data_IF_743712852783
#
_entry.id   IF_743712852783
#
_cell.length_a   1.000
_cell.length_b   1.000
_cell.length_c   1.000
_cell.angle_alpha   90.00
_cell.angle_beta   90.00
_cell.angle_gamma   90.00
#
_symmetry.space_group_name_H-M   'P 1'
#
loop_
_entity.id
_entity.type
_entity.pdbx_description
1 polymer ?
#
# COMPACT_ATOMS: atom_id res chain seq x y z
N UNK A 1 56.96 -71.55 -21.85
CA UNK A 1 56.77 -70.50 -22.41
C UNK A 1 56.37 -69.93 -21.02
N UNK A 2 56.37 -68.36 -21.29
CA UNK A 2 56.49 -67.43 -20.23
C UNK A 2 54.73 -67.21 -19.82
N UNK A 3 54.26 -67.13 -18.71
CA UNK A 3 52.99 -66.15 -18.75
C UNK A 3 53.40 -64.38 -18.59
N UNK A 4 53.01 -63.90 -20.00
CA UNK A 4 52.41 -62.26 -19.53
C UNK A 4 51.48 -61.67 -18.96
N UNK A 5 51.91 -61.32 -18.11
CA UNK A 5 50.54 -60.95 -16.87
C UNK A 5 50.25 -59.49 -17.34
N UNK A 6 48.85 -59.12 -17.34
CA UNK A 6 48.08 -58.35 -17.60
C UNK A 6 48.99 -56.85 -17.31
N UNK A 7 49.37 -55.67 -17.61
CA UNK A 7 49.64 -54.15 -17.91
C UNK A 7 47.83 -53.53 -17.81
N UNK A 8 48.08 -53.54 -16.35
CA UNK A 8 47.30 -52.33 -15.92
C UNK A 8 47.80 -50.95 -15.62
N UNK A 9 47.57 -50.43 -16.92
CA UNK A 9 47.61 -48.99 -17.01
C UNK A 9 46.87 -48.29 -16.11
N UNK A 10 47.01 -47.82 -14.73
CA UNK A 10 46.55 -46.91 -14.15
C UNK A 10 47.07 -45.73 -13.85
N UNK A 11 46.02 -44.68 -14.78
CA UNK A 11 46.22 -43.21 -14.98
C UNK A 11 46.49 -42.93 -13.89
N UNK A 12 46.86 -41.96 -13.25
CA UNK A 12 46.78 -41.18 -12.46
C UNK A 12 46.12 -39.78 -12.76
N UNK A 13 45.03 -39.99 -13.11
CA UNK A 13 44.14 -38.28 -12.85
C UNK A 13 44.35 -37.86 -11.63
N UNK A 14 44.45 -37.23 -11.31
CA UNK A 14 44.87 -35.81 -10.30
C UNK A 14 43.53 -35.40 -9.93
N UNK A 15 43.05 -35.72 -8.76
CA UNK A 15 41.85 -35.42 -7.59
C UNK A 15 41.83 -34.07 -8.25
N UNK A 16 42.73 -32.87 -7.94
CA UNK A 16 42.55 -31.55 -8.19
C UNK A 16 42.13 -31.34 -9.90
N UNK A 17 43.01 -31.93 -10.68
CA UNK A 17 42.42 -31.63 -12.10
C UNK A 17 41.09 -31.82 -12.08
N UNK A 18 40.63 -33.45 -11.78
CA UNK A 18 39.38 -33.86 -12.16
C UNK A 18 38.06 -32.79 -11.28
N UNK A 19 37.93 -32.70 -9.88
CA UNK A 19 38.04 -31.35 -9.35
C UNK A 19 37.72 -30.19 -10.02
N UNK A 20 38.42 -29.43 -10.49
CA UNK A 20 38.32 -28.14 -11.33
C UNK A 20 37.87 -28.08 -12.73
N UNK A 21 37.88 -29.52 -13.54
CA UNK A 21 37.53 -29.40 -14.72
C UNK A 21 35.74 -29.75 -14.66
N UNK A 22 35.93 -30.95 -13.39
CA UNK A 22 34.16 -30.62 -13.45
C UNK A 22 33.31 -29.71 -12.43
N UNK A 23 34.16 -29.25 -11.94
CA UNK A 23 33.61 -27.65 -11.46
C UNK A 23 33.37 -26.43 -12.81
N UNK A 24 34.26 -26.98 -13.44
CA UNK A 24 34.37 -25.90 -14.43
C UNK A 24 32.90 -25.48 -15.74
N UNK A 25 33.42 -27.72 -16.12
CA UNK A 25 31.62 -28.10 -16.51
C UNK A 25 30.76 -27.52 -15.94
N UNK A 26 30.63 -27.73 -14.53
CA UNK A 26 29.30 -26.99 -13.79
C UNK A 26 29.06 -25.54 -14.47
N UNK A 27 29.92 -24.45 -13.87
CA UNK A 27 29.88 -23.43 -14.36
C UNK A 27 29.48 -23.04 -15.62
N UNK A 28 30.22 -23.46 -16.54
CA UNK A 28 29.79 -23.40 -18.18
C UNK A 28 28.41 -24.14 -18.28
N UNK A 29 27.89 -25.27 -17.84
CA UNK A 29 27.02 -25.03 -17.87
C UNK A 29 25.46 -24.47 -17.76
N UNK A 30 25.98 -24.10 -16.32
CA UNK A 30 24.73 -23.43 -15.31
C UNK A 30 24.70 -22.37 -16.44
N UNK A 31 25.78 -21.48 -16.90
CA UNK A 31 25.90 -20.10 -17.56
C UNK A 31 25.19 -20.29 -19.03
N UNK A 32 25.61 -21.55 -19.72
CA UNK A 32 24.05 -21.55 -21.04
C UNK A 32 22.84 -21.57 -20.79
N UNK A 33 22.64 -22.62 -19.06
CA UNK A 33 21.19 -22.74 -18.49
C UNK A 33 20.38 -21.33 -18.70
N UNK A 34 21.71 -20.11 -17.33
CA UNK A 34 21.19 -18.82 -17.57
C UNK A 34 20.92 -18.09 -18.60
N UNK A 35 21.94 -18.20 -19.27
CA UNK A 35 21.99 -17.69 -20.92
C UNK A 35 20.95 -18.00 -21.57
N UNK A 36 20.50 -19.03 -21.82
CA UNK A 36 19.46 -19.96 -22.33
C UNK A 36 17.88 -18.80 -21.70
N UNK A 37 17.92 -19.18 -20.44
CA UNK A 37 17.32 -18.56 -19.73
C UNK A 37 16.49 -16.63 -19.90
N UNK A 38 17.76 -16.27 -20.30
CA UNK A 38 18.58 -14.83 -20.35
C UNK A 38 17.39 -14.41 -21.98
N UNK A 39 18.19 -15.18 -22.72
CA UNK A 39 17.46 -15.27 -24.18
C UNK A 39 16.20 -15.36 -24.46
N UNK A 40 15.75 -16.49 -24.03
CA UNK A 40 14.91 -16.64 -23.90
C UNK A 40 13.04 -15.42 -23.44
N UNK A 41 13.87 -14.96 -22.04
CA UNK A 41 13.13 -13.97 -21.42
C UNK A 41 13.33 -12.76 -22.60
N UNK A 42 14.52 -12.07 -23.14
CA UNK A 42 14.61 -11.03 -23.89
C UNK A 42 13.78 -11.68 -25.21
N UNK A 43 13.46 -12.96 -25.99
CA UNK A 43 13.00 -12.43 -27.07
C UNK A 43 11.34 -12.85 -26.77
N UNK A 44 10.78 -13.58 -25.47
CA UNK A 44 9.63 -12.97 -24.55
C UNK A 44 9.12 -11.76 -24.53
N UNK A 45 10.50 -10.63 -24.54
CA UNK A 45 9.92 -9.65 -24.38
C UNK A 45 9.94 -8.28 -25.38
N UNK A 46 10.37 -8.86 -26.42
CA UNK A 46 9.75 -8.13 -27.78
C UNK A 46 8.79 -8.46 -28.34
N UNK A 47 7.31 -8.88 -27.80
CA UNK A 47 6.42 -8.54 -28.02
C UNK A 47 6.23 -6.92 -28.41
N UNK A 48 4.92 -6.52 -28.98
CA UNK A 48 4.65 -5.65 -29.47
C UNK A 48 3.95 -4.84 -28.23
N UNK A 49 4.36 -3.38 -28.59
CA UNK A 49 4.16 -2.84 -27.53
C UNK A 49 2.61 -2.79 -26.87
N UNK A 50 2.61 -2.57 -25.73
CA UNK A 50 0.83 -2.48 -25.00
C UNK A 50 0.12 -1.56 -25.81
N UNK A 51 -1.10 -1.75 -26.22
CA UNK A 51 -1.62 -0.76 -26.68
C UNK A 51 -3.32 -0.86 -26.13
N UNK A 52 -3.39 0.47 -25.80
CA UNK A 52 -5.21 0.36 -26.09
C UNK A 52 -5.89 0.19 -26.58
N UNK A 53 -6.95 -0.52 -26.97
CA UNK A 53 -7.65 -0.77 -28.18
C UNK A 53 -9.39 0.30 -27.87
N UNK A 54 -9.99 0.47 -29.05
CA UNK A 54 -11.16 0.91 -28.67
C UNK A 54 -12.22 0.33 -27.93
N UNK A 55 -13.15 0.88 -27.36
CA UNK A 55 -14.42 0.73 -26.15
C UNK A 55 -13.56 -0.10 -25.38
N UNK A 56 -12.64 0.13 -24.51
CA UNK A 56 -12.10 -0.55 -23.26
C UNK A 56 -12.70 0.09 -22.09
N UNK A 57 -12.75 -0.47 -20.91
CA UNK A 57 -13.03 -0.38 -19.76
C UNK A 57 -11.40 -0.21 -19.04
N UNK A 58 -11.25 0.45 -17.71
CA UNK A 58 -10.78 0.63 -16.84
C UNK A 58 -11.10 -0.17 -15.51
N UNK A 59 -10.44 -1.08 -15.54
CA UNK A 59 -10.58 -2.12 -14.49
C UNK A 59 -10.00 -1.86 -13.26
N UNK A 60 -10.55 -1.41 -12.09
CA UNK A 60 -9.88 -0.97 -10.70
C UNK A 60 -10.05 -2.13 -10.51
N UNK A 61 -9.06 -2.79 -9.29
CA UNK A 61 -8.81 -4.30 -8.35
C UNK A 61 -7.60 -3.13 -7.80
N UNK A 62 -8.20 -3.93 -6.38
CA UNK A 62 -7.47 -2.59 -4.97
C UNK A 62 -7.22 -3.64 -3.90
N UNK A 63 -6.72 -5.42 -4.13
CA UNK A 63 -6.36 -6.32 -3.98
C UNK A 63 -5.29 -6.53 -3.04
N UNK A 64 -4.39 -5.44 -3.26
CA UNK A 64 -3.30 -5.25 -2.58
C UNK A 64 -2.77 -3.36 -1.85
N UNK A 65 -2.37 -2.96 -0.57
CA UNK A 65 -2.05 -2.10 -0.20
C UNK A 65 -1.30 -1.05 -1.03
N UNK A 66 -1.51 -0.49 -1.22
CA UNK A 66 -1.55 0.61 -2.10
C UNK A 66 -0.12 2.20 -1.46
N UNK A 67 0.91 1.74 -2.40
CA UNK A 67 1.93 2.51 -1.55
C UNK A 67 1.73 3.70 -2.18
N UNK A 68 2.47 5.21 -1.71
CA UNK A 68 2.43 6.32 -1.86
C UNK A 68 3.34 6.53 -3.64
N UNK A 69 4.12 5.77 -3.10
CA UNK A 69 5.19 5.79 -4.55
C UNK A 69 5.21 4.25 -5.59
N UNK A 70 4.75 4.28 -6.29
CA UNK A 70 5.21 3.69 -7.60
C UNK A 70 6.02 2.36 -7.09
N UNK A 71 6.05 0.70 -6.85
CA UNK A 71 7.02 -0.26 -6.78
C UNK A 71 7.89 -0.09 -5.11
N UNK A 72 7.24 1.52 -4.59
CA UNK A 72 7.74 1.52 -2.72
C UNK A 72 7.13 0.87 -1.86
N UNK A 73 7.18 -0.85 -2.23
CA UNK A 73 6.97 -1.85 -1.01
C UNK A 73 7.81 -2.70 -0.86
N UNK A 74 8.25 -3.02 0.40
CA UNK A 74 8.77 -4.22 1.09
C UNK A 74 8.86 -5.60 0.16
N UNK A 75 9.87 -5.58 -0.51
CA UNK A 75 9.80 -6.85 -1.40
C UNK A 75 9.91 -8.39 -0.81
N UNK A 76 9.50 -9.44 -0.83
CA UNK A 76 9.60 -10.31 -0.48
C UNK A 76 11.05 -10.95 -1.47
N UNK A 77 12.24 -11.75 -0.92
CA UNK A 77 13.01 -11.79 -1.75
C UNK A 77 13.13 -13.42 -2.60
N UNK A 78 11.84 -13.72 -1.94
CA UNK A 78 11.68 -15.28 -2.65
C UNK A 78 10.42 -15.15 -3.48
N UNK A 79 10.04 -14.08 -3.80
CA UNK A 79 9.14 -13.69 -4.79
C UNK A 79 9.57 -13.16 -5.50
N UNK A 80 9.87 -14.01 -6.73
CA UNK A 80 10.54 -13.27 -7.82
C UNK A 80 9.95 -12.72 -8.95
N UNK A 81 8.69 -13.57 -8.83
CA UNK A 81 7.41 -13.17 -10.02
C UNK A 81 7.07 -11.74 -9.72
N UNK A 82 6.90 -10.89 -8.13
CA UNK A 82 6.51 -10.09 -7.88
C UNK A 82 7.81 -8.91 -7.62
N UNK A 83 9.10 -9.37 -7.38
CA UNK A 83 9.55 -8.29 -8.14
C UNK A 83 9.99 -7.77 -9.49
N UNK A 84 9.45 -8.70 -10.19
CA UNK A 84 9.48 -8.46 -11.50
C UNK A 84 8.69 -7.58 -12.60
N UNK A 85 7.02 -7.07 -11.19
CA UNK A 85 5.97 -6.45 -11.44
C UNK A 85 6.11 -5.49 -10.82
N UNK A 86 5.89 -4.21 -11.71
CA UNK A 86 5.29 -2.85 -11.40
C UNK A 86 4.39 -3.25 -10.72
N UNK A 87 3.95 -2.68 -9.29
CA UNK A 87 3.11 -2.06 -8.80
C UNK A 87 2.54 -0.26 -9.05
N UNK A 88 1.34 0.20 -9.17
CA UNK A 88 0.87 1.08 -9.57
C UNK A 88 0.75 1.83 -8.07
N UNK A 89 1.62 3.06 -7.36
CA UNK A 89 1.19 3.70 -6.24
C UNK A 89 -0.05 4.74 -6.20
N UNK A 90 -0.21 5.18 -5.35
CA UNK A 90 -1.52 6.52 -5.06
C UNK A 90 -1.56 7.04 -5.90
N UNK A 91 -0.31 7.51 -5.98
CA UNK A 91 -0.09 9.11 -7.02
C UNK A 91 0.07 8.66 -8.80
N UNK A 92 0.47 7.80 -8.99
CA UNK A 92 0.33 7.05 -10.28
C UNK A 92 -1.12 6.88 -10.75
N UNK A 93 -1.77 6.43 -9.59
CA UNK A 93 -2.99 5.67 -9.77
C UNK A 93 -4.13 6.91 -9.87
N UNK A 94 -3.77 7.58 -9.51
CA UNK A 94 -4.70 9.23 -9.34
C UNK A 94 -4.26 10.01 -10.47
N UNK A 95 -3.52 10.04 -11.14
CA UNK A 95 -3.37 10.50 -12.91
C UNK A 95 -3.23 9.68 -13.65
N UNK A 96 -3.32 8.75 -13.71
CA UNK A 96 -3.85 7.58 -14.64
C UNK A 96 -5.37 7.47 -14.69
N UNK A 97 -6.27 8.19 -13.54
CA UNK A 97 -7.45 8.32 -13.43
C UNK A 97 -7.87 9.72 -14.10
N UNK A 98 -7.22 9.97 -14.07
CA UNK A 98 -6.86 11.57 -14.63
C UNK A 98 -7.05 11.55 -16.36
N UNK A 99 -6.10 10.92 -16.66
CA UNK A 99 -5.78 10.48 -18.37
C UNK A 99 -6.82 9.79 -18.87
N UNK A 100 -7.15 8.91 -17.99
CA UNK A 100 -8.77 8.21 -18.77
C UNK A 100 -10.05 8.76 -18.85
N UNK A 101 -10.25 9.73 -17.94
CA UNK A 101 -10.54 11.17 -18.21
C UNK A 101 -10.83 11.77 -19.62
N UNK A 102 -10.12 11.71 -19.87
CA UNK A 102 -9.77 12.48 -21.28
C UNK A 102 -9.79 11.40 -22.58
N UNK A 103 -8.90 10.03 -22.44
CA UNK A 103 -8.68 9.05 -23.25
C UNK A 103 -10.21 8.75 -23.97
N UNK A 104 -10.25 8.78 -25.28
CA UNK A 104 -11.23 8.34 -25.95
C UNK A 104 -11.97 6.98 -25.86
N UNK A 105 -10.65 5.93 -25.89
CA UNK A 105 -10.12 4.73 -26.19
C UNK A 105 -11.64 4.17 -24.47
N UNK A 106 -11.17 4.38 -23.59
CA UNK A 106 -11.73 4.38 -22.25
C UNK A 106 -12.98 4.60 -22.72
N UNK A 107 -13.97 3.75 -22.06
CA UNK A 107 -15.20 4.58 -21.89
C UNK A 107 -16.21 4.31 -20.76
N UNK A 108 -15.41 3.61 -19.28
CA UNK A 108 -15.67 3.83 -18.02
C UNK A 108 -14.80 3.41 -17.57
N UNK A 109 -15.36 2.79 -15.89
CA UNK A 109 -14.19 2.43 -14.83
C UNK A 109 -15.68 1.44 -14.84
N UNK A 110 -14.70 -0.32 -14.25
CA UNK A 110 -15.29 -1.09 -13.74
C UNK A 110 -14.53 -1.65 -12.79
N UNK A 111 -15.20 -1.01 -11.37
CA UNK A 111 -14.95 -1.43 -9.70
C UNK A 111 -15.19 -2.98 -9.34
N UNK A 112 -14.24 -3.78 -9.63
CA UNK A 112 -14.07 -5.49 -9.10
C UNK A 112 -13.51 -5.23 -7.71
N UNK A 113 -14.12 -5.19 -6.64
CA UNK A 113 -13.79 -4.48 -5.22
C UNK A 113 -14.02 -5.89 -4.67
N UNK A 114 -13.44 -6.58 -4.03
CA UNK A 114 -14.06 -7.65 -2.95
C UNK A 114 -12.76 -6.79 -1.47
N UNK A 115 -11.91 -6.72 -1.40
CA UNK A 115 -11.06 -6.18 -0.49
C UNK A 115 -10.18 -4.97 -1.35
N UNK A 116 -10.30 -3.16 0.32
CA UNK A 116 -9.06 -2.60 -0.31
C UNK A 116 -8.46 -2.11 1.01
N UNK A 117 -7.50 -2.58 1.16
CA UNK A 117 -6.30 -2.41 2.22
C UNK A 117 -5.31 -1.22 1.77
N UNK A 118 -5.79 -0.28 1.62
CA UNK A 118 -5.84 0.95 1.51
C UNK A 118 -6.39 1.90 2.92
N UNK A 119 -5.60 2.94 3.17
CA UNK A 119 -5.73 3.80 4.19
C UNK A 119 -7.20 4.46 4.15
N UNK A 120 -7.79 5.41 5.28
CA UNK A 120 -8.69 6.17 5.00
C UNK A 120 -8.80 7.01 4.36
N UNK A 121 -7.13 7.40 4.60
CA UNK A 121 -7.10 9.09 3.74
C UNK A 121 -6.40 8.88 2.42
N UNK A 122 -5.93 7.82 2.09
CA UNK A 122 -5.71 7.68 0.75
C UNK A 122 -6.93 7.18 -0.17
N UNK A 123 -7.57 6.52 0.43
CA UNK A 123 -8.53 6.00 0.03
C UNK A 123 -10.14 6.96 -0.44
N UNK A 124 -9.90 8.27 0.68
CA UNK A 124 -10.48 9.58 0.21
C UNK A 124 -10.00 10.39 -1.35
N UNK A 125 -8.81 10.16 -1.26
CA UNK A 125 -7.94 10.71 -2.06
C UNK A 125 -8.15 10.24 -3.66
N UNK A 126 -8.15 8.72 -3.66
CA UNK A 126 -8.50 8.30 -4.54
C UNK A 126 -10.36 8.06 -5.25
N UNK A 127 -11.11 8.26 -4.07
CA UNK A 127 -12.85 8.34 -4.36
C UNK A 127 -12.79 9.74 -4.87
N UNK A 128 -12.48 10.79 -4.57
CA UNK A 128 -12.40 12.44 -5.29
C UNK A 128 -12.09 12.03 -6.56
N UNK A 129 -10.88 10.92 -7.08
CA UNK A 129 -10.45 10.99 -8.72
C UNK A 129 -11.86 10.43 -9.20
N UNK A 130 -12.24 9.21 -8.07
CA UNK A 130 -13.68 8.62 -9.15
C UNK A 130 -14.69 9.41 -8.95
N UNK A 131 -15.02 10.49 -8.25
CA UNK A 131 -16.24 11.43 -8.39
C UNK A 131 -15.84 12.42 -9.47
N UNK A 132 -14.29 12.75 -9.53
CA UNK A 132 -13.68 13.60 -10.56
C UNK A 132 -13.85 13.11 -12.00
N UNK A 133 -13.90 11.76 -12.15
CA UNK A 133 -14.05 11.06 -13.63
C UNK A 133 -15.27 10.99 -14.11
N UNK A 134 -16.60 10.65 -13.42
CA UNK A 134 -17.79 11.06 -13.40
C UNK A 134 -18.34 12.48 -14.28
N UNK A 135 -17.47 13.41 -13.99
CA UNK A 135 -17.69 14.42 -15.00
C UNK A 135 -17.11 14.45 -15.93
N UNK A 136 -16.51 13.62 -16.57
CA UNK A 136 -16.44 13.24 -18.07
C UNK A 136 -17.65 12.70 -19.10
N UNK A 137 -18.73 11.85 -18.18
CA UNK A 137 -20.09 11.45 -18.92
C UNK A 137 -19.91 10.01 -19.06
N UNK A 138 -17.97 9.70 -18.28
CA UNK A 138 -17.81 7.86 -18.65
C UNK A 138 -18.79 7.22 -17.21
N UNK A 139 -19.25 6.48 -17.93
CA UNK A 139 -19.62 5.52 -16.61
C UNK A 139 -19.11 4.99 -15.70
N UNK A 140 -19.27 4.36 -14.33
CA UNK A 140 -18.68 3.72 -13.67
C UNK A 140 -19.57 2.98 -13.09
N UNK A 141 -19.73 1.03 -13.08
CA UNK A 141 -19.79 0.55 -12.96
C UNK A 141 -19.16 -0.37 -11.77
N UNK A 142 -19.74 -1.19 -10.47
CA UNK A 142 -19.17 -1.89 -9.88
C UNK A 142 -19.87 -3.04 -9.39
N UNK A 143 -19.07 -4.11 -9.59
CA UNK A 143 -20.00 -5.59 -9.47
C UNK A 143 -18.94 -6.35 -8.41
N UNK A 144 -20.05 -6.92 -6.97
CA UNK A 144 -18.87 -7.87 -6.22
C UNK A 144 -19.67 -8.73 -5.53
N UNK A 145 -18.79 -10.06 -5.02
CA UNK A 145 -20.11 -11.68 -5.19
C UNK A 145 -19.99 -10.75 -3.25
N UNK A 146 -18.69 -10.08 -2.20
CA UNK A 146 -18.92 -9.27 -1.07
C UNK A 146 -18.69 -8.29 -1.53
N UNK A 147 -19.15 -7.34 -0.58
CA UNK A 147 -18.64 -6.17 -0.23
C UNK A 147 -18.43 -5.64 1.21
N UNK A 148 -17.46 -5.50 1.84
CA UNK A 148 -16.94 -5.28 3.07
C UNK A 148 -17.14 -3.31 3.38
N UNK A 149 -17.27 -2.72 4.37
CA UNK A 149 -17.18 -1.60 4.76
C UNK A 149 -16.36 -0.34 3.64
N UNK A 150 -15.26 -0.89 3.39
CA UNK A 150 -14.24 0.06 2.26
C UNK A 150 -14.37 -0.59 1.20
N UNK A 151 -14.54 -1.95 0.57
CA UNK A 151 -15.08 -1.80 -1.04
C UNK A 151 -16.27 -1.45 -1.30
N UNK A 152 -17.03 -1.44 0.00
CA UNK A 152 -18.78 -0.89 -0.51
C UNK A 152 -18.09 1.02 -0.64
N UNK A 153 -17.26 1.48 0.10
CA UNK A 153 -17.18 2.74 0.55
C UNK A 153 -16.77 3.76 -1.07
N UNK A 154 -15.81 2.42 -2.11
CA UNK A 154 -15.50 3.11 -3.49
C UNK A 154 -16.65 2.52 -4.66
N UNK A 155 -17.66 1.22 -3.90
CA UNK A 155 -18.58 1.00 -4.68
C UNK A 155 -19.73 1.96 -5.09
N UNK A 156 -19.43 2.87 -3.71
CA UNK A 156 -20.92 4.01 -3.51
C UNK A 156 -20.63 5.57 -4.11
N UNK A 157 -19.90 5.04 -5.50
CA UNK A 157 -19.25 6.29 -6.21
C UNK A 157 -19.97 5.87 -7.42
N UNK A 158 -20.24 4.38 -7.97
CA UNK A 158 -20.41 4.69 -9.24
C UNK A 158 -22.01 4.31 -9.67
N UNK A 159 -22.19 4.73 -10.63
CA UNK A 159 -23.58 5.16 -11.01
C UNK A 159 -24.49 3.30 -11.03
N UNK A 160 -23.91 2.53 -10.77
CA UNK A 160 -24.71 1.05 -10.91
C UNK A 160 -23.26 0.51 -10.35
N UNK A 161 -23.98 -0.16 -9.21
CA UNK A 161 -23.83 -1.09 -7.83
C UNK A 161 -24.40 -2.48 -7.75
N UNK A 162 -24.46 -3.80 -8.42
CA UNK A 162 -24.34 -4.71 -8.29
C UNK A 162 -23.76 -5.70 -7.42
N UNK A 163 -24.63 -6.68 -6.24
CA UNK A 163 -24.21 -7.93 -5.64
C UNK A 163 -24.71 -8.62 -6.09
N UNK A 164 -24.01 -9.74 -6.01
CA UNK A 164 -24.50 -10.98 -6.37
C UNK A 164 -25.69 -11.62 -5.42
N UNK A 165 -26.65 -12.59 -5.95
CA UNK A 165 -27.88 -12.98 -5.12
C UNK A 165 -27.42 -13.68 -4.05
N UNK A 166 -26.57 -14.61 -4.11
CA UNK A 166 -26.11 -15.31 -2.72
C UNK A 166 -24.67 -14.20 -2.30
N UNK A 167 -24.46 -13.19 -2.44
CA UNK A 167 -23.32 -12.39 -1.88
C UNK A 167 -23.53 -12.32 -0.78
N UNK A 168 -22.45 -11.45 -0.15
CA UNK A 168 -22.45 -10.93 1.41
C UNK A 168 -22.03 -9.43 1.08
N UNK A 169 -22.91 -8.59 2.61
CA UNK A 169 -22.49 -7.43 2.58
C UNK A 169 -22.00 -6.79 3.98
N UNK A 170 -21.59 -6.25 4.04
CA UNK A 170 -21.08 -5.86 5.86
C UNK A 170 -21.00 -4.63 5.98
N UNK A 171 -22.01 -3.82 6.90
CA UNK A 171 -22.07 -2.78 7.06
C UNK A 171 -22.75 -2.53 8.50
N UNK A 172 -21.92 -2.44 9.47
CA UNK A 172 -21.86 -2.47 10.66
C UNK A 172 -21.65 -1.31 11.69
N UNK A 173 -20.42 -0.35 10.77
CA UNK A 173 -20.18 0.43 11.62
C UNK A 173 -18.50 0.43 11.82
N UNK A 174 -17.59 1.27 12.83
CA UNK A 174 -16.65 0.89 13.02
C UNK A 174 -16.04 0.39 14.34
N UNK A 175 -14.84 -0.59 14.55
CA UNK A 175 -14.73 -1.10 15.57
C UNK A 175 -13.14 -0.97 15.83
N UNK A 176 -12.51 -1.08 16.90
CA UNK A 176 -11.17 -1.22 17.14
C UNK A 176 -11.00 -2.55 17.98
N UNK A 177 -9.82 -3.19 17.82
CA UNK A 177 -9.43 -4.36 18.74
C UNK A 177 -8.30 -3.97 19.01
N UNK A 178 -8.13 -4.28 20.40
CA UNK A 178 -6.22 -4.32 20.85
C UNK A 178 -6.06 -5.44 21.65
N UNK A 179 -4.91 -6.59 21.03
CA UNK A 179 -4.61 -7.60 21.98
C UNK A 179 -3.18 -7.29 23.04
N UNK A 180 -3.40 -7.04 24.09
CA UNK A 180 -2.67 -7.17 25.42
C UNK A 180 -2.04 -8.33 25.65
N UNK A 181 -0.73 -8.29 26.32
CA UNK A 181 0.34 -9.43 25.66
C UNK A 181 0.96 -9.70 27.23
N UNK A 182 0.84 -8.73 28.62
CA UNK A 182 1.06 -8.55 29.75
C UNK A 182 0.90 -9.99 30.33
N UNK A 183 -0.50 -10.60 30.49
CA UNK A 183 -0.40 -11.80 31.12
C UNK A 183 -0.08 -12.92 30.36
N UNK A 184 0.28 -12.88 29.28
CA UNK A 184 1.51 -14.09 28.75
C UNK A 184 2.87 -13.70 29.01
N UNK A 185 3.25 -12.46 29.07
CA UNK A 185 4.88 -12.06 29.49
C UNK A 185 4.76 -12.48 31.14
N UNK A 186 3.99 -12.12 31.80
CA UNK A 186 4.12 -12.83 33.03
C UNK A 186 4.03 -13.85 33.65
N UNK A 187 3.23 -14.60 32.65
CA UNK A 187 3.15 -16.35 32.77
C UNK A 187 4.97 -16.82 32.51
N UNK A 188 5.11 -16.44 31.17
CA UNK A 188 6.72 -16.65 30.48
C UNK A 188 7.74 -16.09 31.52
N UNK A 189 7.35 -15.40 32.67
CA UNK A 189 9.00 -15.42 33.63
C UNK A 189 9.59 -13.54 32.75
N UNK A 190 8.67 -12.94 32.04
CA UNK A 190 9.20 -11.90 30.56
C UNK A 190 8.45 -10.44 31.55
N UNK A 191 9.51 -9.87 31.87
CA UNK A 191 8.82 -8.31 31.81
C UNK A 191 9.43 -7.11 31.36
N UNK A 192 8.20 -6.16 31.05
CA UNK A 192 8.58 -4.97 29.56
C UNK A 192 8.87 -3.96 30.65
N UNK A 193 10.62 -3.50 30.65
CA UNK A 193 10.46 -2.49 31.03
C UNK A 193 10.28 -1.01 30.35
N UNK A 194 9.44 -0.01 30.42
CA UNK A 194 8.83 1.33 30.33
C UNK A 194 9.15 2.15 30.09
N UNK A 195 9.69 2.96 29.30
CA UNK A 195 10.14 4.27 29.25
C UNK A 195 9.01 5.17 28.77
N UNK A 196 8.06 6.35 29.32
CA UNK A 196 7.45 7.24 28.50
C UNK A 196 6.65 8.43 28.85
N UNK A 197 6.95 9.51 28.01
CA UNK A 197 6.39 10.61 28.11
C UNK A 197 5.09 10.80 27.12
N UNK A 198 3.89 10.83 27.76
CA UNK A 198 2.53 11.75 27.85
C UNK A 198 1.30 10.66 28.02
N UNK A 199 0.00 11.16 28.51
CA UNK A 199 -0.99 10.55 28.99
C UNK A 199 -1.37 9.58 28.03
N UNK A 200 -1.46 9.85 26.51
CA UNK A 200 -1.99 9.52 25.63
C UNK A 200 -0.94 8.27 24.71
N UNK A 201 -0.04 8.63 25.14
CA UNK A 201 1.17 7.40 24.91
C UNK A 201 0.93 6.26 24.84
N UNK A 202 -0.16 5.55 23.86
CA UNK A 202 -0.36 4.28 24.56
C UNK A 202 0.29 2.61 24.09
N UNK A 203 1.13 3.36 22.31
CA UNK A 203 2.04 1.90 22.04
C UNK A 203 2.59 1.28 23.11
N UNK A 204 2.52 1.07 24.34
CA UNK A 204 3.16 0.24 25.44
C UNK A 204 2.28 -0.75 25.83
N UNK A 205 1.01 0.19 26.21
CA UNK A 205 -0.32 -0.39 26.85
C UNK A 205 -0.10 -1.97 26.51
N UNK A 206 0.13 -2.69 26.05
CA UNK A 206 -0.15 -4.36 25.26
C UNK A 206 0.67 -4.65 26.05
N UNK A 207 1.67 -4.10 26.39
CA UNK A 207 3.18 -4.71 27.07
C UNK A 207 3.17 -4.48 28.33
N UNK A 208 2.12 -3.41 29.31
CA UNK A 208 2.05 -3.10 30.27
C UNK A 208 0.71 -3.42 31.08
N UNK A 209 -0.34 -3.66 30.77
CA UNK A 209 -1.50 -3.96 31.19
C UNK A 209 -2.56 -4.74 30.58
N UNK A 210 -3.42 -5.11 30.70
CA UNK A 210 -4.54 -5.83 30.61
C UNK A 210 -5.49 -5.32 29.50
N UNK A 211 -5.95 -4.22 29.46
CA UNK A 211 -6.77 -3.29 28.92
C UNK A 211 -6.21 -1.98 29.02
N UNK A 212 -6.73 -1.14 28.21
CA UNK A 212 -7.09 0.01 27.73
C UNK A 212 -7.31 1.13 28.75
N UNK A 213 -6.17 1.73 29.02
CA UNK A 213 -6.44 2.79 29.34
C UNK A 213 -7.74 4.08 29.44
N UNK A 214 -8.13 4.53 30.27
CA UNK A 214 -9.02 5.67 30.20
C UNK A 214 -8.53 6.43 28.99
N UNK A 215 -7.65 7.45 28.94
CA UNK A 215 -6.92 8.04 28.15
C UNK A 215 -6.67 8.10 26.70
N UNK A 216 -6.39 5.85 26.28
CA UNK A 216 -6.50 5.78 25.25
C UNK A 216 -7.38 5.38 24.72
N UNK A 217 -8.75 4.87 25.47
CA UNK A 217 -10.26 4.76 25.28
C UNK A 217 -10.68 5.83 24.70
N UNK A 218 -10.32 7.09 25.12
CA UNK A 218 -10.82 8.16 25.15
C UNK A 218 -10.51 9.16 23.32
N UNK A 219 -9.02 8.60 23.17
CA UNK A 219 -8.52 8.72 21.88
C UNK A 219 -8.76 8.23 20.77
N UNK A 220 -8.86 6.75 21.02
CA UNK A 220 -9.33 5.90 20.06
C UNK A 220 -11.14 6.40 19.58
N UNK A 221 -12.08 6.11 20.76
CA UNK A 221 -13.77 6.50 20.51
C UNK A 221 -13.28 7.99 19.86
N UNK A 222 -12.53 8.98 20.40
CA UNK A 222 -13.08 10.60 19.53
C UNK A 222 -12.26 9.97 17.89
N UNK A 223 -11.02 9.52 17.72
CA UNK A 223 -10.68 10.05 15.65
C UNK A 223 -11.45 8.59 15.39
N UNK A 224 -11.78 7.42 15.38
CA UNK A 224 -12.64 6.39 15.42
C UNK A 224 -14.06 7.08 14.97
N UNK A 225 -14.82 7.42 15.53
CA UNK A 225 -16.16 8.56 16.07
C UNK A 225 -15.99 9.71 14.30
N UNK A 226 -14.76 10.35 14.20
CA UNK A 226 -15.23 11.41 13.27
C UNK A 226 -14.56 10.40 12.27
N UNK A 227 -13.67 9.54 11.97
CA UNK A 227 -13.32 8.95 10.71
C UNK A 227 -14.94 8.40 10.09
N UNK A 228 -15.72 7.62 11.21
CA UNK A 228 -16.96 7.19 11.01
C UNK A 228 -17.79 8.17 10.64
N UNK A 229 -18.07 9.37 11.32
CA UNK A 229 -18.87 10.49 10.60
C UNK A 229 -18.41 10.97 9.55
N UNK A 230 -17.27 11.51 9.10
CA UNK A 230 -17.05 11.48 7.16
C UNK A 230 -17.00 10.25 6.70
N UNK A 231 -17.15 8.89 6.99
CA UNK A 231 -17.58 7.80 5.94
C UNK A 231 -19.00 8.18 5.61
N UNK A 232 -19.83 8.21 6.96
CA UNK A 232 -21.20 8.15 6.67
C UNK A 232 -21.61 9.52 5.81
N UNK A 233 -21.31 10.55 5.76
CA UNK A 233 -21.44 11.60 5.05
C UNK A 233 -20.93 11.28 3.48
N UNK A 234 -19.83 11.04 3.36
CA UNK A 234 -19.18 10.65 1.79
C UNK A 234 -20.05 9.62 1.42
N UNK A 235 -20.79 8.46 1.98
CA UNK A 235 -21.87 7.58 1.36
C UNK A 235 -23.57 8.62 1.32
N UNK A 236 -23.77 9.37 2.03
CA UNK A 236 -24.51 10.13 2.07
C UNK A 236 -25.25 10.76 0.67
N UNK A 237 -24.03 11.64 0.64
CA UNK A 237 -23.60 12.22 -0.73
C UNK A 237 -24.06 11.58 -2.29
N UNK A 238 -23.05 10.48 -2.23
CA UNK A 238 -23.18 9.35 -3.22
C UNK A 238 -24.77 8.43 -3.60
N UNK A 239 -24.86 8.33 -2.15
CA UNK A 239 -26.29 7.37 -2.66
C UNK A 239 -27.64 8.07 -1.91
N UNK A 240 -27.14 9.10 -2.01
CA UNK A 240 -28.65 10.33 -1.38
C UNK A 240 -29.68 9.50 -0.44
N UNK A 241 -28.96 8.79 0.84
CA UNK A 241 -29.07 8.66 1.85
C UNK A 241 -29.34 9.20 2.93
N UNK A 242 -29.58 9.63 4.19
CA UNK A 242 -29.44 10.46 5.07
C UNK A 242 -28.21 9.73 5.97
N UNK A 243 -27.56 10.03 6.53
CA UNK A 243 -26.34 10.22 7.09
C UNK A 243 -26.98 9.20 8.57
N UNK A 244 -28.00 10.06 9.25
CA UNK A 244 -28.69 9.25 10.21
C UNK A 244 -29.11 7.87 10.02
N UNK A 245 -29.73 8.08 8.81
CA UNK A 245 -30.50 6.75 8.14
C UNK A 245 -29.33 5.89 7.78
N UNK A 246 -28.21 5.87 7.22
CA UNK A 246 -27.22 5.16 7.52
C UNK A 246 -26.78 4.66 8.37
N UNK A 247 -26.55 5.44 9.60
CA UNK A 247 -25.86 5.09 11.07
C UNK A 247 -27.58 3.92 11.65
N UNK A 248 -28.85 3.93 11.43
CA UNK A 248 -29.39 3.48 11.95
C UNK A 248 -29.75 2.36 11.41
N UNK A 249 -29.29 1.97 9.86
CA UNK A 249 -29.09 0.72 8.76
C UNK A 249 -28.02 -0.09 9.76
N UNK A 250 -26.75 0.61 9.91
CA UNK A 250 -25.64 -0.10 10.39
C UNK A 250 -25.95 -0.47 11.87
N UNK A 251 -26.52 0.17 13.01
CA UNK A 251 -26.43 0.24 14.31
C UNK A 251 -27.19 -0.88 14.37
N UNK A 252 -28.71 -1.05 13.62
CA UNK A 252 -29.64 -2.01 14.28
C UNK A 252 -29.21 -3.52 13.39
N UNK A 253 -28.56 -3.15 12.56
CA UNK A 253 -27.93 -4.61 11.65
C UNK A 253 -28.70 -5.13 10.76
N UNK A 254 -29.26 -4.03 9.75
CA UNK A 254 -30.33 -4.29 9.11
C UNK A 254 -30.42 -4.86 7.73
N UNK A 255 -28.76 -4.76 7.22
CA UNK A 255 -28.51 -5.82 6.31
C UNK A 255 -28.22 -7.11 6.77
N UNK A 256 -29.08 -8.30 6.20
CA UNK A 256 -28.57 -9.93 6.71
C UNK A 256 -28.27 -10.40 5.35
N UNK A 257 -29.04 -10.22 4.31
CA UNK A 257 -29.10 -10.23 2.79
C UNK A 257 -28.72 -9.63 1.73
N UNK A 258 -28.27 -9.66 0.58
CA UNK A 258 -27.92 -9.63 -0.40
C UNK A 258 -29.54 -8.27 -0.61
N UNK A 259 -30.83 -8.66 -0.82
CA UNK A 259 -31.94 -8.14 -0.68
C UNK A 259 -31.77 -7.40 0.06
N UNK A 260 -31.71 -7.14 1.09
CA UNK A 260 -31.77 -5.82 2.41
C UNK A 260 -30.94 -4.73 2.19
N UNK A 261 -29.65 -5.23 1.29
CA UNK A 261 -29.08 -3.63 0.20
C UNK A 261 -30.08 -3.27 -0.60
N UNK A 262 -30.21 -4.01 -1.12
CA UNK A 262 -31.50 -3.34 -2.37
C UNK A 262 -32.45 -2.86 -1.77
N UNK A 263 -33.44 -3.44 -0.62
CA UNK A 263 -34.28 -2.75 -0.04
C UNK A 263 -33.76 -1.15 1.09
N UNK A 264 -32.67 -0.91 1.04
CA UNK A 264 -32.37 0.10 1.90
C UNK A 264 -31.28 0.89 1.02
N UNK A 265 -31.30 0.78 -0.40
CA UNK A 265 -31.06 1.27 -1.52
C UNK A 265 -29.29 1.38 -1.13
N UNK A 266 -28.64 0.77 -0.23
CA UNK A 266 -27.61 0.78 -0.61
C UNK A 266 -26.67 0.27 -1.54
N UNK A 267 -27.43 -0.66 -2.65
CA UNK A 267 -26.87 -1.42 -3.73
C UNK A 267 -27.87 -1.10 -4.74
N UNK A 268 -28.09 -1.25 -5.97
CA UNK A 268 -28.95 -1.14 -6.78
C UNK A 268 -29.75 -1.85 -7.42
N UNK A 269 -29.34 -3.14 -7.53
CA UNK A 269 -29.78 -4.33 -7.50
C UNK A 269 -28.82 -5.71 -7.90
N UNK A 270 -29.37 -6.80 -7.17
CA UNK A 270 -28.80 -8.11 -6.88
C UNK A 270 -28.87 -8.23 -8.64
N UNK A 271 -27.43 -9.03 -9.17
CA UNK A 271 -27.14 -9.75 -10.26
C UNK A 271 -26.09 -10.41 -10.60
N UNK A 272 -26.73 -11.75 -11.33
CA UNK A 272 -25.48 -12.42 -11.78
C UNK A 272 -24.21 -12.16 -12.27
N UNK A 273 -23.07 -12.13 -12.51
CA UNK A 273 -22.28 -11.89 -13.07
C UNK A 273 -21.90 -11.62 -14.71
N UNK A 274 -22.68 -12.89 -15.25
CA UNK A 274 -23.18 -12.88 -16.82
C UNK A 274 -24.18 -11.87 -17.01
N UNK A 275 -25.62 -11.29 -16.31
CA UNK A 275 -25.77 -10.55 -16.58
C UNK A 275 -25.38 -8.65 -16.32
N UNK A 276 -24.05 -8.84 -15.24
CA UNK A 276 -23.48 -7.48 -15.28
C UNK A 276 -22.76 -7.46 -16.79
N UNK A 277 -21.81 -8.53 -16.91
CA UNK A 277 -21.48 -8.52 -17.99
C UNK A 277 -21.96 -7.89 -19.43
N UNK A 278 -23.40 -8.16 -19.86
CA UNK A 278 -24.02 -8.23 -20.82
C UNK A 278 -24.24 -6.52 -20.90
N UNK A 279 -24.94 -6.16 -19.53
CA UNK A 279 -25.01 -4.70 -19.60
C UNK A 279 -23.82 -4.25 -19.84
N UNK A 280 -22.49 -4.69 -19.56
CA UNK A 280 -21.24 -4.19 -19.96
C UNK A 280 -20.94 -3.54 -20.68
N UNK A 281 -21.43 -4.65 -21.95
CA UNK A 281 -21.50 -4.55 -23.44
C UNK A 281 -21.79 -4.13 -24.43
N UNK A 282 -23.31 -3.47 -23.44
CA UNK A 282 -24.48 -3.10 -24.34
C UNK A 282 -23.64 -1.39 -24.13
N UNK A 283 -23.19 -1.21 -22.46
CA UNK A 283 -22.42 0.55 -22.61
C UNK A 283 -21.85 0.07 -22.92
N UNK A 284 -20.68 -0.27 -23.86
CA UNK A 284 -19.48 0.06 -24.46
C UNK A 284 -19.87 0.04 -26.36
N UNK A 285 -21.31 -0.70 -26.60
CA UNK A 285 -21.30 -0.61 -27.62
C UNK A 285 -20.70 -1.91 -28.82
N UNK A 286 -20.94 -3.07 -27.65
CA UNK A 286 -20.23 -4.51 -27.90
C UNK A 286 -20.93 -5.67 -28.28
N UNK A 287 -20.48 -6.47 -29.31
CA UNK A 287 -21.85 -7.50 -29.24
C UNK A 287 -22.01 -9.10 -28.29
N UNK A 288 -22.95 -9.18 -27.95
CA UNK A 288 -23.95 -10.12 -27.04
C UNK A 288 -22.31 -10.75 -26.41
N UNK A 289 -21.67 -11.51 -27.49
CA UNK A 289 -20.42 -13.00 -27.67
C UNK A 289 -19.03 -12.30 -27.74
N UNK A 290 -19.09 -10.97 -27.96
CA UNK A 290 -17.91 -10.35 -28.23
C UNK A 290 -17.13 -10.24 -26.37
N UNK A 291 -15.70 -10.23 -26.95
CA UNK A 291 -14.79 -9.78 -25.51
C UNK A 291 -14.66 -8.63 -24.74
N UNK A 292 -15.31 -8.56 -23.95
CA UNK A 292 -15.02 -7.28 -23.27
C UNK A 292 -13.59 -7.16 -22.87
N UNK A 293 -12.90 -5.67 -23.93
CA UNK A 293 -11.71 -5.06 -23.63
C UNK A 293 -11.62 -4.68 -22.44
N UNK A 294 -10.89 -4.53 -21.63
CA UNK A 294 -10.37 -4.50 -20.16
C UNK A 294 -8.70 -4.21 -19.67
N UNK A 295 -8.48 -2.79 -19.55
CA UNK A 295 -7.25 -2.73 -18.95
C UNK A 295 -7.32 -2.66 -17.71
N UNK A 296 -6.05 -3.00 -16.72
CA UNK A 296 -5.62 -2.93 -15.61
C UNK A 296 -4.77 -1.82 -15.33
N UNK A 297 -4.74 -1.13 -14.19
CA UNK A 297 -4.44 -0.07 -13.68
C UNK A 297 -3.24 -0.39 -14.15
N UNK A 298 -1.76 -1.03 -13.61
CA UNK A 298 -0.66 -1.83 -14.88
C UNK A 298 -0.75 -1.98 -15.70
N UNK A 299 -1.30 -1.71 -16.61
CA UNK A 299 -1.41 -2.22 -18.37
C UNK A 299 -1.10 -0.56 -18.34
N UNK A 300 -2.39 0.11 -18.06
CA UNK A 300 -2.55 1.34 -18.67
C UNK A 300 -1.26 2.44 -17.78
N UNK A 301 -0.54 2.10 -17.10
CA UNK A 301 0.30 2.77 -16.68
C UNK A 301 1.49 2.33 -17.45
N UNK A 302 2.01 1.29 -18.28
CA UNK A 302 2.86 0.95 -18.79
C UNK A 302 2.97 1.93 -19.96
N UNK A 303 2.21 2.06 -20.85
CA UNK A 303 1.15 3.10 -21.81
C UNK A 303 1.90 4.13 -21.68
N UNK A 304 1.16 4.85 -20.61
CA UNK A 304 1.33 6.37 -20.16
C UNK A 304 2.52 6.53 -19.11
N UNK A 305 3.53 6.08 -19.32
CA UNK A 305 4.86 5.98 -18.71
C UNK A 305 5.38 7.60 -18.79
N UNK A 306 5.15 7.61 -19.98
CA UNK A 306 6.01 9.11 -20.49
C UNK A 306 5.59 10.11 -19.98
N UNK A 307 4.07 10.34 -19.84
CA UNK A 307 3.17 11.00 -19.49
C UNK A 307 3.27 11.33 -17.92
N UNK A 308 3.46 10.65 -17.03
CA UNK A 308 3.72 10.44 -15.70
C UNK A 308 4.61 11.03 -15.48
N UNK A 309 5.59 11.34 -16.19
CA UNK A 309 7.22 11.63 -15.76
C UNK A 309 7.75 12.82 -16.22
N UNK A 310 6.55 12.83 -16.73
CA UNK A 310 6.99 14.98 -17.71
C UNK A 310 7.33 16.19 -16.73
N UNK A 311 8.32 16.23 -17.29
CA UNK A 311 8.74 17.60 -15.81
C UNK A 311 9.63 18.67 -17.15
N UNK A 312 9.27 19.38 -17.82
CA UNK A 312 9.89 20.23 -18.45
C UNK A 312 9.92 21.81 -18.19
N UNK A 313 9.58 22.18 -16.71
CA UNK A 313 10.59 23.21 -15.92
C UNK A 313 12.11 23.26 -15.73
N UNK A 314 12.37 24.59 -15.89
CA UNK A 314 14.10 24.92 -15.17
C UNK A 314 13.67 25.19 -13.84
N UNK A 315 12.73 25.46 -13.43
CA UNK A 315 11.99 25.88 -11.87
C UNK A 315 12.04 24.21 -11.30
N UNK A 316 11.99 23.00 -10.32
CA UNK A 316 11.53 22.56 -9.59
C UNK A 316 10.88 22.00 -8.34
N UNK A 317 9.77 21.91 -8.26
CA UNK A 317 9.58 21.14 -6.91
C UNK A 317 9.80 19.33 -6.40
N UNK A 318 10.44 19.45 -5.43
CA UNK A 318 10.85 17.92 -5.77
C UNK A 318 9.81 17.33 -4.31
N UNK A 319 9.35 16.34 -4.94
CA UNK A 319 8.40 15.30 -3.81
C UNK A 319 9.22 14.63 -3.11
N UNK A 320 9.36 14.52 -2.22
CA UNK A 320 10.23 13.13 -1.04
C UNK A 320 9.51 12.40 -0.36
N UNK A 321 8.90 11.27 -0.84
CA UNK A 321 7.99 10.16 -0.72
C UNK A 321 8.81 9.53 0.65
N UNK A 322 7.98 9.90 2.22
CA UNK A 322 8.31 9.72 3.44
C UNK A 322 7.23 8.63 3.63
N UNK A 323 7.46 7.50 3.44
CA UNK A 323 6.62 6.37 3.61
C UNK A 323 7.00 5.04 4.22
N UNK A 324 6.27 4.62 5.75
CA UNK A 324 6.75 3.58 6.16
C UNK A 324 7.26 3.82 7.42
N UNK A 325 7.98 2.84 8.02
CA UNK A 325 8.69 3.14 9.56
C UNK A 325 9.81 3.71 9.40
N UNK A 326 10.24 4.58 9.97
CA UNK A 326 11.72 5.72 10.49
C UNK A 326 12.31 4.69 11.25
N UNK A 327 13.70 4.26 10.28
CA UNK A 327 14.59 3.88 11.09
C UNK A 327 15.57 3.97 11.00
N UNK A 328 16.95 3.88 11.61
CA UNK A 328 17.90 4.23 11.63
C UNK A 328 18.77 3.86 10.42
N UNK A 329 20.08 4.48 9.84
CA UNK A 329 20.53 4.09 8.89
C UNK A 329 20.24 4.13 7.52
N UNK A 330 20.17 3.33 6.44
CA UNK A 330 19.59 3.58 5.27
C UNK A 330 18.45 3.18 4.94
N UNK A 331 17.64 2.05 6.07
CA UNK A 331 16.47 1.45 5.56
C UNK A 331 16.57 1.03 3.81
N UNK A 332 15.03 0.60 3.78
CA UNK A 332 15.01 -0.27 2.42
C UNK A 332 13.88 0.23 1.52
N UNK A 333 13.03 -0.31 1.03
CA UNK A 333 11.79 0.13 0.16
C UNK A 333 10.58 -0.36 1.09
N UNK A 334 9.66 1.25 1.18
CA UNK A 334 8.76 0.85 1.91
C UNK A 334 9.03 0.88 3.59
N UNK A 335 10.37 1.82 3.86
CA UNK A 335 10.81 2.16 4.97
C UNK A 335 11.48 3.84 4.93
N UNK A 336 11.87 4.45 5.60
CA UNK A 336 12.56 5.67 6.23
C UNK A 336 13.58 5.85 6.72
N UNK A 337 14.40 5.24 5.97
CA UNK A 337 16.36 5.32 6.50
C UNK A 337 16.99 6.95 6.98
N UNK A 338 16.68 7.40 8.19
CA UNK A 338 17.75 8.63 8.66
C UNK A 338 18.53 9.26 7.68
N UNK A 339 19.62 8.09 7.41
CA UNK A 339 21.17 8.73 6.29
C UNK A 339 20.20 8.98 5.03
N UNK A 340 20.12 7.83 4.53
CA UNK A 340 19.27 7.96 2.76
C UNK A 340 18.68 9.03 2.50
N UNK A 341 17.49 9.36 3.67
CA UNK A 341 16.61 10.38 3.75
C UNK A 341 17.59 12.06 3.55
N UNK A 342 18.60 11.73 4.54
CA UNK A 342 19.39 12.75 4.77
C UNK A 342 20.38 13.60 3.45
N UNK A 343 20.23 11.78 2.94
CA UNK A 343 21.57 12.27 1.62
C UNK A 343 20.89 12.75 0.45
N UNK A 344 19.59 12.30 0.55
CA UNK A 344 18.41 12.87 -0.65
C UNK A 344 17.83 14.02 -0.29
N UNK A 345 18.02 15.03 0.71
CA UNK A 345 17.56 16.11 1.36
C UNK A 345 18.75 17.01 0.93
N UNK A 346 20.28 16.35 1.14
CA UNK A 346 20.88 16.77 0.69
C UNK A 346 21.38 17.01 -0.74
N UNK A 347 21.00 16.10 -1.26
CA UNK A 347 21.66 16.38 -3.05
C UNK A 347 20.61 17.30 -3.18
N UNK A 348 18.94 17.54 -2.77
CA UNK A 348 17.73 18.63 -3.69
C UNK A 348 18.59 19.83 -3.02
N UNK A 349 19.19 20.02 -1.73
CA UNK A 349 19.79 21.36 -1.20
C UNK A 349 20.80 21.70 -2.14
N UNK A 350 21.52 21.07 -3.08
CA UNK A 350 22.99 21.33 -3.83
C UNK A 350 22.36 21.53 -5.21
N UNK A 351 21.33 21.35 -5.67
CA UNK A 351 20.60 21.53 -6.99
C UNK A 351 19.85 22.86 -7.07
N UNK A 352 20.49 24.07 -7.60
CA UNK A 352 20.07 25.54 -7.55
C UNK A 352 18.82 25.07 -8.60
N UNK A 353 18.00 24.38 -8.99
CA UNK A 353 16.87 24.77 -9.53
C UNK A 353 15.62 23.79 -9.06
N UNK A 354 16.17 23.53 -7.93
CA UNK A 354 15.37 23.01 -6.43
C UNK A 354 14.64 24.61 -5.93
N UNK A 355 13.20 24.61 -5.84
CA UNK A 355 12.80 25.62 -5.30
C UNK A 355 12.09 25.59 -4.47
N UNK A 356 11.46 24.16 -3.97
CA UNK A 356 10.60 23.78 -2.93
C UNK A 356 11.14 22.16 -2.89
N UNK A 357 10.51 21.57 -1.26
CA UNK A 357 10.29 20.35 -1.30
C UNK A 357 9.48 20.24 -0.38
N UNK A 358 8.53 19.10 -1.19
CA UNK A 358 7.08 18.62 -0.77
C UNK A 358 8.01 17.14 0.04
N UNK A 359 7.44 17.12 1.41
CA UNK A 359 7.70 15.77 2.16
C UNK A 359 6.14 15.17 1.60
N UNK A 360 6.16 14.43 1.15
CA UNK A 360 4.71 13.17 1.17
C UNK A 360 5.06 12.27 2.82
N UNK A 361 4.40 12.84 3.56
CA UNK A 361 4.95 11.36 4.53
C UNK A 361 3.63 10.50 5.51
N UNK A 362 3.93 9.70 4.88
CA UNK A 362 2.69 8.46 5.11
C UNK A 362 3.72 7.64 6.18
N UNK A 363 3.81 8.32 7.60
CA UNK A 363 4.74 7.19 8.84
C UNK A 363 3.85 7.04 9.94
N UNK A 364 4.13 6.35 10.53
CA UNK A 364 3.88 5.83 11.92
C UNK A 364 4.61 6.49 13.25
N UNK A 365 6.05 6.63 12.17
CA UNK A 365 7.21 6.98 13.55
C UNK A 365 8.09 5.91 13.44
N UNK A 366 8.72 6.43 14.34
CA UNK A 366 10.24 4.66 14.56
C UNK A 366 11.46 5.50 15.29
N UNK A 367 12.69 5.60 14.75
CA UNK A 367 13.63 5.83 15.87
C UNK A 367 13.51 7.54 15.71
N UNK A 368 13.77 8.02 17.09
CA UNK A 368 13.87 9.62 16.99
C UNK A 368 14.74 10.37 16.38
N UNK A 369 16.27 9.59 16.81
CA UNK A 369 17.38 9.90 16.02
C UNK A 369 17.47 10.02 14.37
N UNK A 370 17.02 9.01 13.93
CA UNK A 370 16.59 9.06 12.39
C UNK A 370 15.75 10.26 11.88
N UNK A 371 14.75 10.67 12.97
CA UNK A 371 14.02 11.72 12.77
C UNK A 371 14.66 13.16 12.77
N UNK A 372 15.25 13.20 13.94
CA UNK A 372 16.24 14.11 14.07
C UNK A 372 17.16 14.65 12.93
N UNK A 373 17.71 13.70 12.26
CA UNK A 373 19.13 13.35 11.13
C UNK A 373 18.22 14.11 9.99
N UNK A 374 16.93 13.88 9.86
CA UNK A 374 15.85 14.10 8.72
C UNK A 374 15.82 15.52 8.71
N UNK A 375 15.18 15.46 10.28
CA UNK A 375 14.79 17.38 9.87
C UNK A 375 16.06 18.17 10.65
N UNK A 376 17.03 17.96 10.22
CA UNK A 376 18.41 19.17 10.55
C UNK A 376 18.47 19.21 8.89
N UNK A 377 18.38 18.25 8.21
CA UNK A 377 18.89 18.30 6.97
C UNK A 377 17.85 19.35 5.87
N UNK A 378 15.98 19.09 6.66
CA UNK A 378 14.62 19.87 6.22
C UNK A 378 15.19 21.73 6.06
N UNK A 379 15.71 21.92 8.12
CA UNK A 379 15.83 22.66 8.29
C UNK A 379 17.43 23.52 7.86
N UNK A 380 18.06 22.86 7.29
CA UNK A 380 19.15 23.64 6.49
C UNK A 380 18.89 24.06 5.14
N UNK A 381 17.81 23.34 4.46
CA UNK A 381 17.36 23.38 3.05
C UNK A 381 16.61 24.73 3.03
N UNK A 382 15.92 25.15 4.48
CA UNK A 382 15.34 26.34 4.96
C UNK A 382 16.33 27.47 4.75
N UNK A 383 17.04 27.16 5.40
CA UNK A 383 17.82 28.05 5.99
C UNK A 383 18.87 28.97 4.07
N UNK A 384 18.76 27.95 3.30
CA UNK A 384 19.17 28.14 2.04
C UNK A 384 18.14 28.50 1.10
N UNK A 385 16.99 28.94 1.75
CA UNK A 385 15.70 29.52 0.96
C UNK A 385 14.63 28.87 0.53
N UNK A 386 15.67 27.20 0.08
CA UNK A 386 14.43 26.26 -0.20
C UNK A 386 13.21 26.34 0.51
N UNK A 387 11.70 26.17 0.22
CA UNK A 387 10.92 25.75 0.47
C UNK A 387 10.47 24.74 1.01
N UNK A 388 10.18 24.16 2.31
CA UNK A 388 9.78 23.15 2.94
C UNK A 388 8.15 22.71 3.18
N UNK A 389 7.70 21.99 2.42
CA UNK A 389 6.09 21.64 1.87
C UNK A 389 5.70 20.30 2.93
N UNK A 390 4.91 20.18 4.09
CA UNK A 390 4.68 18.52 3.82
C UNK A 390 2.82 18.29 3.58
N UNK A 391 2.66 16.91 3.28
CA UNK A 391 1.30 16.47 2.60
C UNK A 391 1.65 15.09 3.92
N UNK A 392 0.43 15.08 4.22
CA UNK A 392 0.43 14.08 5.07
C UNK A 392 -0.61 13.01 4.16
N UNK A 393 -0.16 11.64 4.48
CA UNK A 393 -0.84 10.83 3.92
C UNK A 393 -1.88 9.86 5.01
N UNK A 394 -1.86 8.79 4.86
CA UNK A 394 -2.65 8.41 6.15
C UNK A 394 -2.54 8.06 7.45
N UNK A 395 -1.11 8.47 7.33
CA UNK A 395 -0.72 8.16 8.99
C UNK A 395 0.51 9.51 9.16
N UNK A 396 0.68 10.48 9.88
CA UNK A 396 1.58 11.43 10.04
C UNK A 396 1.99 11.22 11.65
N UNK A 397 2.44 10.70 12.36
CA UNK A 397 2.90 10.51 13.92
C UNK A 397 3.85 10.56 14.30
N UNK A 398 4.35 10.51 15.69
CA UNK A 398 5.32 10.54 16.43
C UNK A 398 6.74 11.12 15.75
N UNK A 399 7.63 10.29 15.13
CA UNK A 399 8.66 10.33 14.31
C UNK A 399 7.94 10.78 12.89
N UNK A 400 7.12 10.91 12.75
CA UNK A 400 6.41 11.06 11.01
C UNK A 400 6.07 12.88 11.64
N UNK A 401 5.65 12.76 12.30
CA UNK A 401 5.05 14.23 12.96
C UNK A 401 6.04 15.39 13.11
N UNK A 402 7.24 14.65 13.39
CA UNK A 402 8.50 14.75 14.17
C UNK A 402 9.23 16.10 12.69
N UNK A 403 9.64 14.94 11.83
CA UNK A 403 9.81 15.16 10.58
C UNK A 403 9.13 16.18 9.57
N UNK A 404 7.79 15.73 9.95
CA UNK A 404 6.63 17.15 9.08
C UNK A 404 6.82 18.29 9.51
N UNK A 405 6.89 18.98 11.04
CA UNK A 405 6.83 19.37 12.16
C UNK A 405 7.76 20.61 11.35
N UNK A 406 8.94 20.16 10.69
CA UNK A 406 9.91 21.40 9.77
C UNK A 406 9.16 22.11 9.10
N UNK A 407 8.21 22.50 8.59
CA UNK A 407 7.21 22.62 6.89
C UNK A 407 7.35 24.32 7.40
N UNK A 408 7.14 24.90 6.76
CA UNK A 408 6.37 26.24 6.43
C UNK A 408 5.20 25.97 6.79
N UNK A 409 4.17 25.01 5.93
CA UNK A 409 2.63 24.56 5.89
C UNK A 409 2.76 23.27 5.85
N UNK A 410 2.18 22.71 6.57
CA UNK A 410 1.45 21.03 7.00
C UNK A 410 -0.38 21.13 5.94
N UNK A 411 -0.08 20.35 5.13
CA UNK A 411 -1.19 19.50 4.63
C UNK A 411 -1.79 18.16 4.99
N UNK A 412 -2.20 18.15 5.60
CA UNK A 412 -3.08 16.75 5.63
C UNK A 412 -4.80 16.62 5.45
N UNK A 413 -5.19 14.90 4.85
CA UNK A 413 -6.67 14.95 5.15
C UNK A 413 -7.47 15.25 5.89
N UNK A 414 -8.30 15.37 6.20
CA UNK A 414 -9.84 14.82 6.99
C UNK A 414 -9.49 13.83 8.18
N UNK A 415 -9.12 12.44 7.21
CA UNK A 415 -8.90 11.12 7.59
C UNK A 415 -7.40 10.91 8.27
N UNK A 416 -6.25 12.06 7.82
CA UNK A 416 -4.91 11.47 8.50
C UNK A 416 -4.86 11.64 10.06
N UNK A 417 -4.15 9.89 10.08
CA UNK A 417 -4.14 10.09 11.54
C UNK A 417 -2.51 10.99 12.07
N UNK A 418 -2.81 11.78 12.43
CA UNK A 418 -1.53 12.49 12.99
C UNK A 418 -1.13 13.14 14.54
N UNK A 419 -0.19 13.99 14.98
CA UNK A 419 0.20 14.54 16.28
C UNK A 419 0.97 12.94 16.83
N UNK A 420 0.25 12.15 17.92
CA UNK A 420 1.12 11.50 18.57
C UNK A 420 2.53 11.94 19.08
N UNK A 421 2.72 12.65 20.01
CA UNK A 421 3.66 13.37 20.25
C UNK A 421 3.79 13.17 21.41
N UNK A 422 5.33 12.45 21.26
CA UNK A 422 5.49 11.69 22.75
C UNK A 422 6.10 10.89 22.21
N UNK A 423 7.21 10.29 23.32
CA UNK A 423 7.93 9.32 23.48
C UNK A 423 7.90 8.21 24.35
N UNK A 424 8.72 6.91 24.01
CA UNK A 424 8.66 5.92 24.72
C UNK A 424 9.71 5.07 24.39
N UNK A 425 10.78 4.31 25.25
CA UNK A 425 11.27 2.76 25.61
C UNK A 425 10.64 2.23 26.41
N UNK A 426 11.23 0.95 25.27
CA UNK A 426 10.41 -0.67 25.87
C UNK A 426 12.10 -1.48 25.94
N UNK A 427 12.13 -2.31 27.10
CA UNK A 427 13.43 -3.21 26.96
C UNK A 427 12.92 -4.52 28.06
N UNK A 428 12.85 -5.65 27.31
CA UNK A 428 12.53 -6.91 27.87
C UNK A 428 12.96 -7.40 28.80
N UNK A 429 12.97 -7.95 30.37
CA UNK A 429 13.56 -8.26 30.83
C UNK A 429 12.93 -9.66 30.74
N UNK A 430 14.17 -10.38 30.65
CA UNK A 430 13.98 -12.02 30.38
C UNK A 430 14.65 -13.23 31.60
N UNK A 431 15.21 -12.69 32.39
CA UNK A 431 15.71 -12.96 33.83
C UNK A 431 14.60 -14.14 34.28
N UNK A 432 13.34 -13.88 34.31
CA UNK A 432 12.77 -14.80 34.99
C UNK A 432 11.90 -16.07 33.75
N UNK A 433 11.94 -15.44 32.94
CA UNK A 433 12.19 -16.97 31.47
C UNK A 433 12.99 -17.66 31.28
N UNK A 434 14.59 -17.22 32.07
CA UNK A 434 15.59 -18.50 31.66
C UNK A 434 16.13 -18.83 33.01
N UNK A 435 15.72 -18.10 34.06
CA UNK A 435 15.95 -18.89 35.50
C UNK A 435 14.67 -20.00 36.07
N UNK A 436 13.83 -19.18 35.62
CA UNK A 436 12.37 -20.25 36.55
C UNK A 436 11.93 -21.29 35.16
N UNK A 437 12.21 -20.78 34.16
CA UNK A 437 11.56 -21.90 32.83
C UNK A 437 12.53 -22.32 32.37
N UNK A 438 13.65 -21.85 32.25
CA UNK A 438 14.46 -22.48 31.58
C UNK A 438 16.18 -23.36 32.13
N UNK A 439 16.16 -23.30 33.52
CA UNK A 439 17.33 -23.64 33.80
C UNK A 439 18.50 -22.55 33.62
N UNK A 440 18.44 -21.55 33.04
CA UNK A 440 19.63 -20.89 32.54
C UNK A 440 19.95 -19.77 33.50
N UNK A 441 20.79 -19.77 34.55
CA UNK A 441 21.10 -18.42 35.13
C UNK A 441 22.36 -17.37 34.20
N UNK A 442 21.69 -16.10 34.58
CA UNK A 442 22.62 -15.08 34.11
C UNK A 442 23.32 -14.31 35.00
#
# INVERSE_FOLDING_TARGET
MSSEKPQVIKAKVSFFKLFFTSCLGTLLALGVIVGGFIFVGVQASQGSLPTIKLNTVLKLQFSKPLPELSNNVVQDPYDFQAMLKDNVGLTDACKLIDIAMDDDKIKGIYLDLSSVPIGWASSKVLRDKLITFKKSGKFIMSYGTYYNQKSYYFASVSDQIYLHPEGGFSFYGFAGEMTYFKGLMDKLGVTAQIFYAGKFKSATEPFRRTDMSAANRKQVKEYMGGMYDLYLEDLAASRNIGADELFRIANNGLIRSPKDAVTHKLVDATKYKDEVLDELREKLGTAEDDKIEVATLKKYMSIHKSELQENNGSDKVAVVYAEGSIVDGQGDKGSIGGDKYASIIRKLRKDKNVKAIVMRVNSGGGSALASDIIWRELEKAKEQGIKVITSMGDVAASGGYYIASNSERIFAEDRTITGSIGVFGMIPNMRGLFEDHLGITM
#
